data_IF_889005407312
#
_entry.id   IF_889005407312
#
_cell.length_a   1.000
_cell.length_b   1.000
_cell.length_c   1.000
_cell.angle_alpha   90.00
_cell.angle_beta   90.00
_cell.angle_gamma   90.00
#
_symmetry.space_group_name_H-M   'P 1'
#
loop_
_entity.id
_entity.type
_entity.pdbx_description
1 polymer ?
#
# COMPACT_ATOMS: atom_id res chain seq x y z
N UNK A 1 -36.12 3.95 -15.21
CA UNK A 1 -35.57 5.77 -14.88
C UNK A 1 -34.02 5.66 -15.01
N UNK A 2 -33.22 5.28 -15.77
CA UNK A 2 -31.74 5.46 -15.00
C UNK A 2 -31.43 6.77 -14.51
N UNK A 3 -31.21 6.86 -13.60
CA UNK A 3 -30.60 8.30 -13.11
C UNK A 3 -28.98 8.10 -12.98
N UNK A 4 -28.32 8.57 -14.17
CA UNK A 4 -26.72 8.30 -14.46
C UNK A 4 -25.93 8.44 -13.27
N UNK A 5 -26.72 9.80 -12.35
CA UNK A 5 -25.58 10.47 -10.95
C UNK A 5 -26.26 9.33 -9.64
N UNK A 6 -26.64 8.35 -9.95
CA UNK A 6 -27.00 7.56 -8.84
C UNK A 6 -26.42 6.41 -9.17
N UNK A 7 -25.96 6.06 -10.31
CA UNK A 7 -25.01 4.93 -10.42
C UNK A 7 -23.42 5.25 -10.63
N UNK A 8 -23.36 6.02 -10.76
CA UNK A 8 -21.92 6.99 -11.07
C UNK A 8 -21.45 6.92 -8.92
N UNK A 9 -22.61 7.55 -8.31
CA UNK A 9 -22.25 7.45 -6.69
C UNK A 9 -22.22 5.90 -6.36
N UNK A 10 -23.08 5.34 -6.44
CA UNK A 10 -23.08 3.85 -6.25
C UNK A 10 -21.69 3.06 -6.85
N UNK A 11 -21.41 3.23 -8.12
CA UNK A 11 -19.69 2.41 -8.62
C UNK A 11 -18.86 3.02 -7.49
N UNK A 12 -18.53 4.68 -7.28
CA UNK A 12 -17.56 5.06 -6.26
C UNK A 12 -17.82 4.43 -4.83
N UNK A 13 -18.61 4.32 -4.68
CA UNK A 13 -18.85 3.06 -2.93
C UNK A 13 -18.54 1.94 -3.30
N UNK A 14 -18.62 1.18 -4.47
CA UNK A 14 -18.07 -0.23 -4.60
C UNK A 14 -16.68 -0.18 -4.71
N UNK A 15 -16.03 0.59 -5.57
CA UNK A 15 -14.78 0.69 -5.50
C UNK A 15 -14.27 1.23 -4.09
N UNK A 16 -14.64 1.55 -3.35
CA UNK A 16 -14.04 2.08 -2.71
C UNK A 16 -14.23 1.44 -1.47
N UNK A 17 -15.30 0.48 -1.15
CA UNK A 17 -15.45 -0.69 -0.31
C UNK A 17 -14.39 -1.84 -1.14
N UNK A 18 -13.93 -2.28 -2.08
CA UNK A 18 -13.28 -3.05 -2.91
C UNK A 18 -12.04 -2.54 -2.13
N UNK A 19 -11.35 -1.30 -2.24
CA UNK A 19 -9.95 -0.71 -2.25
C UNK A 19 -9.94 -1.21 -0.50
N UNK A 20 -10.84 -0.96 -0.20
CA UNK A 20 -10.44 -0.70 1.83
C UNK A 20 -10.88 -2.44 2.34
N UNK A 21 -11.41 -2.74 1.44
CA UNK A 21 -10.97 -4.52 1.52
C UNK A 21 -9.52 -5.15 1.59
N UNK A 22 -9.13 -4.77 0.45
CA UNK A 22 -8.18 -4.94 0.04
C UNK A 22 -6.98 -4.23 0.86
N UNK A 23 -6.43 -3.14 1.33
CA UNK A 23 -5.57 -2.47 2.32
C UNK A 23 -6.03 -3.55 3.46
N UNK A 24 -7.50 -4.16 4.16
CA UNK A 24 -7.43 -4.77 5.39
C UNK A 24 -6.60 -6.29 5.02
N UNK A 25 -6.45 -6.60 4.07
CA UNK A 25 -5.85 -7.85 3.54
C UNK A 25 -4.49 -8.01 4.54
N UNK A 26 -3.67 -8.89 5.08
CA UNK A 26 -2.60 -9.11 5.35
C UNK A 26 -1.83 -8.62 3.74
N UNK A 27 -0.53 -8.33 4.00
CA UNK A 27 0.49 -7.96 2.66
C UNK A 27 0.24 -6.84 2.55
N UNK A 28 1.03 -6.47 1.12
CA UNK A 28 1.40 -5.03 0.49
C UNK A 28 -0.10 -4.80 -0.45
N UNK A 29 -0.38 -3.56 -1.34
CA UNK A 29 -1.11 -3.14 -1.86
C UNK A 29 -0.48 -2.34 -3.04
N UNK A 30 -0.37 -2.78 -4.08
CA UNK A 30 0.28 -1.82 -5.19
C UNK A 30 -0.48 -1.03 -6.04
N UNK A 31 -0.34 0.39 -6.14
CA UNK A 31 -0.76 1.10 -7.21
C UNK A 31 0.45 1.37 -8.17
N UNK A 32 -0.40 1.83 -9.20
CA UNK A 32 0.61 2.32 -10.03
C UNK A 32 0.46 3.90 -9.88
N UNK A 33 1.28 4.41 -10.93
CA UNK A 33 1.33 6.59 -10.20
C UNK A 33 0.04 7.10 -10.95
N UNK A 34 -0.56 6.11 -11.64
CA UNK A 34 -2.30 7.26 -12.06
C UNK A 34 -3.26 6.34 -11.45
N UNK A 35 -3.13 5.77 -10.29
CA UNK A 35 -4.28 5.48 -9.53
C UNK A 35 -4.39 3.97 -9.96
N UNK A 36 -3.95 3.45 -10.70
CA UNK A 36 -4.30 1.84 -11.20
C UNK A 36 -3.67 0.87 -10.11
N UNK A 37 -4.62 -0.31 -9.81
CA UNK A 37 -4.40 -1.26 -8.88
C UNK A 37 -4.10 -1.77 -9.60
N UNK A 38 -2.43 -2.54 -8.96
CA UNK A 38 -1.40 -3.91 -9.96
C UNK A 38 -1.78 -5.41 -9.09
N UNK A 39 -1.91 -5.23 -7.41
CA UNK A 39 -2.00 -5.89 -7.18
C UNK A 39 -2.43 -6.09 -5.66
N UNK A 40 -2.74 -6.87 -4.72
CA UNK A 40 -3.06 -6.47 -3.09
C UNK A 40 -2.22 -8.18 -2.41
N UNK A 41 -2.00 -8.18 -1.47
CA UNK A 41 -1.97 -9.78 -0.97
C UNK A 41 0.05 -9.97 -1.32
N UNK A 42 0.35 -8.73 -1.44
CA UNK A 42 1.53 -9.02 -1.94
C UNK A 42 2.72 -9.03 -0.60
N UNK A 43 3.81 -9.80 -1.17
CA UNK A 43 5.29 -10.04 0.27
C UNK A 43 6.30 -9.61 -0.27
N UNK A 44 6.95 -8.98 0.71
CA UNK A 44 8.42 -8.83 -0.22
C UNK A 44 9.21 -9.54 1.17
N UNK A 45 10.23 -9.71 0.38
CA UNK A 45 11.41 -10.58 1.24
C UNK A 45 12.23 -9.47 1.97
N UNK A 46 12.33 -9.75 3.27
CA UNK A 46 12.90 -8.84 3.82
C UNK A 46 14.78 -9.28 3.91
N UNK A 47 15.78 -8.65 3.67
CA UNK A 47 17.32 -9.06 3.61
C UNK A 47 17.54 -9.27 5.03
N UNK A 48 17.88 -10.29 5.10
CA UNK A 48 18.30 -11.37 6.69
C UNK A 48 19.68 -10.42 7.02
N UNK A 49 20.41 -9.54 6.17
CA UNK A 49 21.23 -8.99 7.00
C UNK A 49 20.64 -6.96 6.74
N UNK A 50 19.85 -6.86 7.08
CA UNK A 50 19.52 -5.59 7.19
C UNK A 50 20.58 -5.12 8.45
N UNK A 51 21.08 -3.72 8.23
CA UNK A 51 22.39 -3.43 8.37
C UNK A 51 22.04 -3.11 10.35
N UNK A 52 20.49 -2.85 10.61
CA UNK A 52 20.04 -2.85 11.86
C UNK A 52 19.23 -3.69 11.83
N UNK A 53 18.61 -4.22 12.92
CA UNK A 53 17.50 -5.86 13.18
C UNK A 53 16.59 -4.34 13.55
N UNK A 54 15.73 -4.08 12.49
CA UNK A 54 14.62 -3.05 12.56
C UNK A 54 13.78 -3.27 13.77
N UNK A 55 13.80 -2.69 14.29
CA UNK A 55 13.11 -2.28 15.37
C UNK A 55 12.10 -1.73 15.18
N UNK A 56 10.66 -2.94 14.68
CA UNK A 56 9.50 -2.57 14.62
C UNK A 56 8.86 -4.01 14.34
N UNK A 57 7.69 -3.80 14.22
CA UNK A 57 6.49 -5.04 14.05
C UNK A 57 6.78 -5.44 12.27
N UNK A 58 6.18 -6.50 11.42
CA UNK A 58 6.18 -6.71 10.46
C UNK A 58 5.77 -5.83 9.58
N UNK A 59 5.03 -5.10 9.05
CA UNK A 59 4.76 -3.59 8.13
C UNK A 59 5.82 -3.08 8.54
N UNK A 60 6.43 -2.55 9.38
CA UNK A 60 7.58 -1.60 9.36
C UNK A 60 8.47 -2.20 8.69
N UNK A 61 8.83 -3.50 8.86
CA UNK A 61 9.95 -4.01 8.26
C UNK A 61 9.97 -4.09 7.01
N UNK A 62 8.46 -4.79 5.97
CA UNK A 62 8.31 -4.42 4.93
C UNK A 62 8.14 -3.27 4.46
N UNK A 63 7.96 -2.17 5.08
CA UNK A 63 8.16 -0.42 4.44
C UNK A 63 9.45 -0.72 4.51
N UNK A 64 10.44 -0.94 5.38
CA UNK A 64 12.11 -0.59 5.39
C UNK A 64 12.45 -1.25 4.28
N UNK A 65 12.84 -2.40 3.65
CA UNK A 65 12.25 -2.91 2.82
C UNK A 65 12.55 -2.52 0.97
N UNK A 66 10.67 -1.95 1.40
CA UNK A 66 10.21 -1.02 -0.11
C UNK A 66 11.20 0.19 0.07
N UNK A 67 11.57 0.84 0.95
CA UNK A 67 12.04 1.93 1.12
C UNK A 67 13.28 2.00 0.30
N UNK A 68 13.90 0.71 0.46
CA UNK A 68 15.60 0.32 -0.31
C UNK A 68 15.38 0.54 -2.02
N UNK A 69 13.57 0.16 -2.12
CA UNK A 69 13.44 0.37 -3.54
C UNK A 69 13.08 1.68 -4.28
N UNK A 70 13.03 2.63 -3.62
CA UNK A 70 12.31 3.69 -4.05
C UNK A 70 13.52 4.50 -4.56
N UNK A 71 12.90 4.98 -6.11
CA UNK A 71 13.88 5.29 -6.22
C UNK A 71 14.39 4.69 -7.80
N UNK A 72 14.26 3.16 -7.43
CA UNK A 72 14.53 2.10 -8.55
C UNK A 72 13.42 0.90 -8.96
N UNK A 73 12.74 1.94 -9.56
CA UNK A 73 11.54 1.19 -9.82
C UNK A 73 9.98 0.94 -9.06
N UNK A 74 9.99 1.59 -7.58
CA UNK A 74 9.28 2.35 -6.93
C UNK A 74 9.05 3.68 -6.67
N UNK A 75 8.18 4.26 -6.74
CA UNK A 75 7.85 5.69 -6.79
C UNK A 75 7.92 6.44 -5.21
N UNK A 76 6.77 5.45 -4.44
CA UNK A 76 6.31 5.75 -3.44
C UNK A 76 5.91 4.37 -2.55
N UNK A 77 6.49 4.59 -1.16
CA UNK A 77 6.43 3.23 -0.21
C UNK A 77 6.14 3.93 1.06
N UNK A 78 5.04 4.06 1.67
CA UNK A 78 3.90 4.07 2.89
C UNK A 78 3.43 2.75 3.77
N UNK A 79 3.51 3.18 5.03
CA UNK A 79 2.91 2.27 5.91
C UNK A 79 1.98 3.03 7.03
N UNK A 80 0.89 1.83 7.81
CA UNK A 80 0.13 2.35 8.99
C UNK A 80 0.39 1.11 9.81
N UNK A 81 0.55 0.79 10.84
CA UNK A 81 0.61 0.03 11.78
C UNK A 81 -0.48 0.22 12.49
N UNK A 82 -1.32 -0.88 13.13
CA UNK A 82 -2.52 -0.79 14.22
C UNK A 82 -2.05 0.07 15.38
N UNK A 83 -1.20 0.76 15.90
CA UNK A 83 -0.44 1.26 17.12
C UNK A 83 -1.08 3.04 16.61
N UNK A 84 -1.15 3.09 14.89
CA UNK A 84 -1.13 4.12 14.37
C UNK A 84 0.04 4.82 14.35
N UNK A 85 1.00 4.19 14.11
CA UNK A 85 2.35 4.57 13.41
C UNK A 85 2.44 4.47 12.03
N UNK A 86 2.76 5.95 11.67
CA UNK A 86 3.13 5.67 9.83
C UNK A 86 4.28 6.63 9.34
N UNK A 87 4.59 6.21 8.37
CA UNK A 87 5.58 6.85 7.44
C UNK A 87 5.99 6.89 5.93
N UNK A 88 6.30 7.44 5.37
CA UNK A 88 6.41 7.25 4.15
C UNK A 88 8.03 7.58 3.44
N UNK A 89 7.88 7.02 1.90
CA UNK A 89 9.18 7.69 1.50
C UNK A 89 9.09 7.37 0.15
N UNK A 90 9.20 9.32 -0.89
CA UNK A 90 8.88 8.81 -2.23
C UNK A 90 10.12 9.28 -2.92
N UNK A 91 9.98 9.42 -4.14
CA UNK A 91 11.09 10.34 -5.18
C UNK A 91 10.53 11.76 -4.90
N UNK A 92 11.09 13.01 -5.12
CA UNK A 92 10.71 13.93 -5.20
C UNK A 92 9.51 14.57 -6.32
#
# INVERSE_FOLDING_TARGET
MNNPGLEEVSRLYAYSNLIRGMLGCDGITLFRADGVLLGYNAFIQTPTKARHPGIGGARRRAFEALAYHVGHGVNLAMYRSQDGAMDYVGIP
#
